data_IF_396494600320
#
_entry.id   IF_396494600320
#
_cell.length_a   1.000
_cell.length_b   1.000
_cell.length_c   1.000
_cell.angle_alpha   90.00
_cell.angle_beta   90.00
_cell.angle_gamma   90.00
#
_symmetry.space_group_name_H-M   'P 1'
#
loop_
_entity.id
_entity.type
_entity.pdbx_description
1 polymer ?
#
# COMPACT_ATOMS: atom_id res chain seq x y z
N UNK A 1 50.73 -34.83 11.96
CA UNK A 1 49.96 -34.49 10.93
C UNK A 1 51.08 -34.08 9.89
N UNK A 2 50.61 -34.74 8.82
CA UNK A 2 51.60 -34.64 7.63
C UNK A 2 51.37 -33.57 7.04
N UNK A 3 52.96 -33.15 6.55
CA UNK A 3 53.08 -31.84 5.68
C UNK A 3 52.99 -32.02 4.12
N UNK A 4 52.87 -33.04 3.76
CA UNK A 4 52.39 -33.32 2.39
C UNK A 4 50.73 -33.15 2.31
N UNK A 5 49.84 -32.85 3.54
CA UNK A 5 48.28 -32.49 2.81
C UNK A 5 48.25 -31.22 3.00
N UNK A 6 48.81 -30.20 3.36
CA UNK A 6 49.00 -28.81 3.61
C UNK A 6 48.91 -28.27 2.00
N UNK A 7 50.34 -28.96 1.24
CA UNK A 7 50.70 -28.60 0.04
C UNK A 7 49.53 -28.83 -1.07
N UNK A 8 48.81 -29.71 -1.00
CA UNK A 8 47.67 -29.87 -1.73
C UNK A 8 46.09 -29.05 -1.20
N UNK A 9 46.24 -28.44 -0.48
CA UNK A 9 45.52 -27.88 0.20
C UNK A 9 45.08 -26.25 -0.67
N UNK A 10 46.23 -25.82 -0.92
CA UNK A 10 46.31 -24.53 -1.12
C UNK A 10 46.14 -23.86 -2.16
N UNK A 11 46.31 -24.95 -3.35
CA UNK A 11 45.67 -24.98 -4.79
C UNK A 11 44.16 -24.73 -4.49
N UNK A 12 43.75 -25.50 -4.40
CA UNK A 12 42.23 -25.69 -4.23
C UNK A 12 41.23 -24.29 -3.02
N UNK A 13 42.41 -24.29 -2.03
CA UNK A 13 41.76 -22.88 -1.41
C UNK A 13 41.83 -21.39 -2.55
N UNK A 14 43.04 -21.25 -3.41
CA UNK A 14 42.81 -20.10 -4.24
C UNK A 14 42.08 -20.26 -5.20
N UNK A 15 41.38 -21.66 -6.02
CA UNK A 15 40.47 -21.27 -7.07
C UNK A 15 39.12 -21.29 -6.00
N UNK A 16 38.42 -21.41 -4.92
CA UNK A 16 37.46 -21.17 -4.61
C UNK A 16 37.04 -19.83 -4.03
N UNK A 17 39.09 -18.77 -3.63
CA UNK A 17 38.86 -17.42 -3.19
C UNK A 17 37.95 -17.00 -4.24
N UNK A 18 39.08 -17.37 -5.92
CA UNK A 18 38.87 -16.63 -6.81
C UNK A 18 37.40 -16.76 -7.79
N UNK A 19 36.83 -17.97 -7.30
CA UNK A 19 34.93 -17.93 -7.88
C UNK A 19 34.16 -17.29 -6.65
N UNK A 20 34.54 -16.69 -5.29
CA UNK A 20 33.98 -16.31 -4.40
C UNK A 20 33.96 -14.32 -4.94
N UNK A 21 34.78 -14.14 -5.50
CA UNK A 21 35.32 -12.77 -6.05
C UNK A 21 34.61 -12.80 -7.07
N UNK A 22 34.67 -13.85 -8.14
CA UNK A 22 34.18 -13.54 -9.76
C UNK A 22 32.93 -13.08 -9.00
N UNK A 23 32.01 -14.42 -7.86
CA UNK A 23 30.39 -13.97 -7.96
C UNK A 23 30.03 -12.86 -7.22
N UNK A 24 30.94 -11.94 -6.16
CA UNK A 24 30.57 -10.99 -5.66
C UNK A 24 30.71 -10.14 -6.57
N UNK A 25 31.65 -9.87 -7.82
CA UNK A 25 32.11 -8.74 -8.69
C UNK A 25 30.89 -8.99 -9.98
N UNK A 26 30.49 -9.77 -9.90
CA UNK A 26 29.50 -9.52 -10.99
C UNK A 26 28.02 -9.08 -10.39
N UNK A 27 27.35 -9.69 -8.75
CA UNK A 27 26.21 -9.91 -8.76
C UNK A 27 26.73 -8.06 -7.53
N UNK A 28 27.16 -7.38 -8.01
CA UNK A 28 27.71 -6.63 -7.92
C UNK A 28 27.49 -5.38 -8.44
N UNK A 29 27.75 -5.77 -9.86
CA UNK A 29 27.70 -4.84 -10.75
C UNK A 29 26.39 -5.01 -11.58
N UNK A 30 25.40 -6.15 -11.44
CA UNK A 30 23.78 -6.24 -11.81
C UNK A 30 22.96 -5.49 -10.87
N UNK A 31 23.33 -5.12 -9.61
CA UNK A 31 22.40 -4.76 -8.29
C UNK A 31 22.93 -3.32 -8.44
N UNK A 32 24.08 -2.37 -9.25
CA UNK A 32 24.25 -1.11 -9.65
C UNK A 32 23.37 -0.85 -10.92
N UNK A 33 23.46 -1.69 -11.81
CA UNK A 33 22.64 -1.22 -13.52
C UNK A 33 21.44 -0.60 -13.10
N UNK A 34 21.00 -1.44 -12.24
CA UNK A 34 19.38 -1.31 -11.90
C UNK A 34 18.96 -0.03 -11.25
N UNK A 35 19.62 1.07 -10.77
CA UNK A 35 19.47 2.27 -10.04
C UNK A 35 20.31 3.08 -10.67
N UNK A 36 20.10 3.33 -11.98
CA UNK A 36 20.44 4.64 -12.82
C UNK A 36 19.39 5.24 -13.92
N UNK A 37 18.53 5.17 -13.12
CA UNK A 37 17.82 6.33 -13.55
C UNK A 37 17.42 7.44 -12.44
N UNK A 38 18.33 7.64 -12.01
CA UNK A 38 18.38 8.78 -11.19
C UNK A 38 18.20 10.26 -11.93
N UNK A 39 16.79 10.65 -12.18
CA UNK A 39 15.98 11.85 -12.41
C UNK A 39 16.88 13.44 -11.67
N UNK A 40 17.37 14.20 -12.40
CA UNK A 40 18.02 15.08 -11.70
C UNK A 40 17.31 15.84 -10.49
N UNK A 41 17.41 15.96 -9.28
CA UNK A 41 16.80 16.81 -8.31
C UNK A 41 16.52 18.15 -8.56
N UNK A 42 15.63 18.55 -9.00
CA UNK A 42 15.31 20.44 -8.72
C UNK A 42 14.56 20.48 -7.78
N UNK A 43 15.44 20.88 -6.49
CA UNK A 43 14.84 21.62 -5.49
C UNK A 43 14.17 22.80 -6.06
N UNK A 44 13.36 22.85 -6.24
CA UNK A 44 12.50 24.63 -6.85
C UNK A 44 11.49 24.49 -5.02
N UNK A 45 11.76 24.85 -4.03
CA UNK A 45 11.03 25.45 -2.94
C UNK A 45 10.12 26.46 -3.36
N UNK A 46 8.82 25.81 -4.23
CA UNK A 46 7.62 26.49 -4.20
C UNK A 46 6.41 25.63 -3.88
N UNK A 47 5.59 26.10 -2.84
CA UNK A 47 4.69 25.18 -2.14
C UNK A 47 4.07 24.92 -3.10
N UNK A 48 4.25 23.53 -4.00
CA UNK A 48 3.36 22.86 -5.06
C UNK A 48 1.84 22.57 -4.68
N UNK A 49 1.03 23.01 -4.73
CA UNK A 49 -0.08 22.31 -4.67
C UNK A 49 0.05 20.84 -4.71
N UNK A 50 0.36 19.97 -4.10
CA UNK A 50 -0.28 18.57 -4.23
C UNK A 50 -1.55 17.89 -5.35
N UNK A 51 -0.92 17.60 -6.48
CA UNK A 51 -1.91 17.51 -7.74
C UNK A 51 -2.58 16.22 -7.49
N UNK A 52 -3.76 16.02 -7.53
CA UNK A 52 -4.97 14.77 -7.32
C UNK A 52 -5.07 14.57 -8.13
N UNK A 53 -5.63 13.14 -8.50
CA UNK A 53 -5.36 12.45 -9.83
C UNK A 53 -7.03 11.37 -9.10
N UNK A 54 -8.27 11.55 -10.46
CA UNK A 54 -9.67 10.42 -10.02
C UNK A 54 -9.25 9.31 -10.66
N UNK A 55 -9.46 8.09 -9.58
CA UNK A 55 -9.78 7.03 -9.76
C UNK A 55 -11.44 6.53 -9.82
N UNK A 56 -11.62 5.60 -10.78
CA UNK A 56 -12.80 5.55 -11.45
C UNK A 56 -13.15 3.63 -11.48
N UNK A 57 -13.93 3.34 -10.88
CA UNK A 57 -14.53 1.83 -10.96
C UNK A 57 -15.39 1.60 -11.59
N UNK A 58 -15.33 1.27 -13.18
CA UNK A 58 -16.63 1.47 -13.91
C UNK A 58 -17.30 0.37 -13.54
N UNK A 59 -16.97 -0.73 -13.12
CA UNK A 59 -18.00 -1.67 -12.58
C UNK A 59 -18.95 -1.43 -11.71
N UNK A 60 -18.17 -1.05 -10.72
CA UNK A 60 -19.18 -0.96 -9.48
C UNK A 60 -19.64 0.87 -9.20
N UNK A 61 -19.19 1.64 -10.10
CA UNK A 61 -19.77 2.93 -10.15
C UNK A 61 -19.43 3.58 -9.32
N UNK A 62 -18.67 3.79 -8.88
CA UNK A 62 -18.10 4.86 -7.17
C UNK A 62 -16.18 5.27 -8.27
N UNK A 63 -16.40 6.58 -7.99
CA UNK A 63 -15.26 7.11 -7.62
C UNK A 63 -14.54 8.04 -6.72
N UNK A 64 -13.03 7.90 -6.55
CA UNK A 64 -12.43 8.91 -5.63
C UNK A 64 -11.02 9.77 -5.98
N UNK A 65 -10.63 10.91 -5.81
CA UNK A 65 -9.73 11.55 -5.55
C UNK A 65 -8.56 10.98 -4.96
N UNK A 66 -7.40 10.86 -5.34
CA UNK A 66 -6.19 10.60 -4.54
C UNK A 66 -4.38 11.46 -4.45
N UNK A 67 -4.29 11.04 -4.22
CA UNK A 67 -2.57 11.95 -4.43
C UNK A 67 -2.34 11.51 -5.47
N UNK A 68 -1.84 12.52 -6.72
CA UNK A 68 -0.80 11.87 -8.00
C UNK A 68 0.63 10.96 -7.71
N UNK A 69 1.02 10.93 -6.62
CA UNK A 69 2.42 10.43 -6.45
C UNK A 69 1.89 9.05 -6.03
N UNK A 70 0.96 8.43 -6.00
CA UNK A 70 0.51 7.46 -5.26
C UNK A 70 0.45 6.37 -6.83
N UNK A 71 1.49 5.23 -6.74
CA UNK A 71 1.21 4.14 -7.46
C UNK A 71 0.02 3.14 -7.45
N UNK A 72 -0.86 3.21 -8.53
CA UNK A 72 -1.58 2.03 -8.62
C UNK A 72 -1.23 0.82 -9.03
N UNK A 73 -1.38 -0.07 -7.75
CA UNK A 73 -0.59 -1.90 -8.13
C UNK A 73 -1.13 -2.56 -8.76
N UNK A 74 -2.66 -2.30 -8.59
CA UNK A 74 -4.08 -3.42 -9.11
C UNK A 74 -5.29 -2.56 -9.34
N UNK A 75 -5.01 -2.01 -11.03
CA UNK A 75 -5.64 -0.86 -11.29
C UNK A 75 -6.22 -1.40 -12.56
N UNK A 76 -7.14 -2.62 -12.52
CA UNK A 76 -8.07 -3.21 -13.40
C UNK A 76 -9.55 -1.83 -12.56
N UNK A 77 -9.93 -1.70 -13.66
CA UNK A 77 -11.10 -0.78 -13.61
C UNK A 77 -12.26 -2.14 -12.82
N UNK A 78 -12.42 -2.87 -13.59
CA UNK A 78 -13.22 -4.02 -12.85
C UNK A 78 -12.72 -4.95 -11.51
N UNK A 79 -11.53 -4.58 -10.56
CA UNK A 79 -11.35 -5.34 -9.73
C UNK A 79 -12.21 -5.00 -9.00
N UNK A 80 -12.53 -6.22 -7.67
CA UNK A 80 -13.28 -5.92 -6.42
C UNK A 80 -12.12 -5.26 -5.15
N UNK A 81 -10.32 -4.93 -5.60
CA UNK A 81 -10.37 -4.28 -5.08
C UNK A 81 -8.48 -3.31 -5.54
N UNK A 82 -8.67 -1.99 -5.53
CA UNK A 82 -7.44 -1.16 -6.06
C UNK A 82 -6.34 -1.02 -4.84
N UNK A 83 -5.05 -1.27 -5.17
CA UNK A 83 -4.07 -0.50 -4.39
C UNK A 83 -3.33 0.45 -4.66
N UNK A 84 -3.24 1.25 -3.57
CA UNK A 84 -2.46 2.97 -3.98
C UNK A 84 -1.63 2.63 -2.92
N UNK A 85 0.08 2.86 -3.31
CA UNK A 85 1.13 3.01 -2.35
C UNK A 85 1.94 4.15 -3.16
N UNK A 86 2.16 4.88 -2.07
CA UNK A 86 3.34 5.76 -1.91
C UNK A 86 4.69 5.44 -2.24
N UNK A 87 5.58 6.50 -2.63
CA UNK A 87 7.08 5.86 -2.77
C UNK A 87 7.88 4.88 -1.87
N UNK A 88 7.60 5.44 -0.83
CA UNK A 88 8.26 4.35 0.25
C UNK A 88 7.24 3.39 0.56
N UNK A 89 6.20 2.89 0.04
CA UNK A 89 5.39 1.54 0.15
C UNK A 89 4.86 2.36 2.01
N UNK A 90 5.00 2.34 2.52
CA UNK A 90 4.79 3.01 4.08
C UNK A 90 3.34 3.55 4.26
N UNK A 91 3.30 4.50 3.09
CA UNK A 91 1.97 5.32 3.25
C UNK A 91 1.33 4.40 1.48
N UNK A 92 -0.31 3.81 2.16
CA UNK A 92 -0.97 3.11 1.37
C UNK A 92 -2.35 2.77 1.68
N UNK A 93 -3.20 2.87 0.75
CA UNK A 93 -4.72 2.35 0.75
C UNK A 93 -5.30 1.88 0.02
N UNK A 94 -5.72 0.77 0.62
CA UNK A 94 -6.75 -0.54 0.14
C UNK A 94 -8.13 -0.36 -0.09
N UNK A 95 -8.76 0.16 -1.35
CA UNK A 95 -10.24 0.12 -2.13
C UNK A 95 -10.33 -1.54 -2.15
N UNK A 96 -11.97 -1.84 -1.27
CA UNK A 96 -12.41 -3.40 -1.54
C UNK A 96 -13.78 -3.17 -1.45
N UNK A 97 -14.57 -4.08 -2.70
CA UNK A 97 -15.58 -4.07 -2.65
C UNK A 97 -16.26 -5.69 -2.59
N UNK A 98 -17.26 -6.00 -1.52
CA UNK A 98 -17.65 -7.23 -1.88
C UNK A 98 -19.03 -7.52 -1.85
N UNK A 99 -19.64 -8.36 -1.47
CA UNK A 99 -21.23 -8.74 -1.07
C UNK A 99 -21.16 -8.42 0.36
N UNK A 100 -21.57 -7.90 1.01
CA UNK A 100 -22.53 -7.72 2.24
C UNK A 100 -23.39 -8.77 2.35
N UNK A 101 -22.65 -9.54 3.69
CA UNK A 101 -23.66 -10.77 4.60
C UNK A 101 -23.99 -9.87 5.78
N UNK A 102 -23.52 -8.58 5.79
CA UNK A 102 -24.18 -7.57 7.32
C UNK A 102 -25.38 -6.88 6.35
N UNK A 103 -26.31 -6.84 7.68
CA UNK A 103 -27.82 -5.69 7.03
C UNK A 103 -27.16 -4.76 7.81
N UNK A 104 -26.43 -4.39 8.39
CA UNK A 104 -25.74 -3.12 9.17
C UNK A 104 -24.06 -2.56 9.21
N UNK A 105 -23.67 -1.36 9.64
CA UNK A 105 -22.42 -1.01 9.68
C UNK A 105 -22.23 -1.90 11.09
N UNK A 106 -23.25 -1.62 12.08
CA UNK A 106 -23.15 -2.11 13.76
C UNK A 106 -22.50 -3.53 13.67
N UNK A 107 -23.72 -4.49 12.93
CA UNK A 107 -23.11 -5.54 12.81
C UNK A 107 -21.94 -5.94 11.94
N UNK A 108 -21.59 -5.26 11.12
CA UNK A 108 -20.28 -5.09 10.26
C UNK A 108 -19.50 -5.10 11.26
N UNK A 109 -19.54 -4.01 12.68
CA UNK A 109 -18.40 -3.84 13.51
C UNK A 109 -18.53 -4.84 14.74
N UNK A 110 -19.29 -5.90 15.01
CA UNK A 110 -19.50 -6.20 16.31
C UNK A 110 -18.98 -7.88 15.97
N UNK A 111 -18.81 -8.17 14.28
CA UNK A 111 -17.77 -9.12 14.02
C UNK A 111 -16.93 -9.28 13.42
N UNK A 112 -16.15 -7.89 13.38
CA UNK A 112 -15.05 -7.28 13.72
C UNK A 112 -14.21 -6.84 14.80
N UNK A 113 -14.80 -7.86 15.87
CA UNK A 113 -13.84 -7.36 17.26
C UNK A 113 -12.54 -6.52 17.74
N UNK A 114 -11.92 -6.81 16.53
CA UNK A 114 -10.35 -6.24 16.51
C UNK A 114 -10.49 -4.72 16.29
N UNK A 115 -11.51 -4.33 16.09
CA UNK A 115 -12.03 -3.29 15.30
C UNK A 115 -12.54 -1.70 16.61
N UNK A 116 -12.26 -1.14 16.86
CA UNK A 116 -13.12 0.45 17.75
C UNK A 116 -13.43 1.34 17.12
N UNK A 117 -14.42 1.80 16.98
CA UNK A 117 -15.53 2.76 16.32
C UNK A 117 -14.76 4.23 16.59
N UNK A 118 -14.44 4.99 15.74
CA UNK A 118 -13.78 6.18 16.13
C UNK A 118 -14.64 7.70 15.58
N UNK A 119 -15.12 7.39 14.60
CA UNK A 119 -16.23 8.35 13.87
C UNK A 119 -17.22 7.96 13.09
N UNK A 120 -18.39 8.16 13.11
CA UNK A 120 -19.78 8.26 12.11
C UNK A 120 -19.34 9.38 11.37
N UNK A 121 -19.76 9.47 10.39
CA UNK A 121 -19.78 9.81 9.26
C UNK A 121 -20.92 9.64 7.60
N UNK A 122 -21.18 10.47 6.93
CA UNK A 122 -21.92 10.57 5.83
C UNK A 122 -21.02 10.56 4.74
N UNK A 123 -20.18 9.63 3.03
CA UNK A 123 -19.95 9.99 1.99
C UNK A 123 -21.05 9.22 1.63
N UNK A 124 -21.05 10.21 0.12
CA UNK A 124 -22.15 10.39 -0.65
C UNK A 124 -23.70 10.26 -0.46
N UNK A 125 -23.82 11.17 0.76
CA UNK A 125 -25.37 10.47 1.39
C UNK A 125 -25.36 9.14 2.63
N UNK A 126 -24.27 8.62 2.08
CA UNK A 126 -24.64 6.56 2.70
C UNK A 126 -23.87 7.10 4.30
N UNK A 127 -24.60 6.11 4.99
CA UNK A 127 -23.65 6.22 6.31
C UNK A 127 -22.18 5.51 6.70
N UNK A 128 -21.22 5.90 6.69
CA UNK A 128 -19.62 5.43 7.21
C UNK A 128 -19.69 4.91 8.22
N UNK A 129 -19.17 4.01 8.97
CA UNK A 129 -18.02 4.32 10.09
C UNK A 129 -16.33 4.28 9.65
N UNK A 130 -15.88 5.33 10.81
CA UNK A 130 -14.37 4.93 10.64
C UNK A 130 -13.88 4.14 11.73
N UNK A 131 -12.94 3.82 11.70
CA UNK A 131 -12.58 2.41 12.90
C UNK A 131 -11.01 2.62 12.49
N UNK A 132 -10.67 2.26 14.23
CA UNK A 132 -9.13 2.11 14.06
C UNK A 132 -9.10 0.40 14.82
N UNK A 133 -7.70 -0.66 14.75
CA UNK A 133 -7.47 -1.37 14.99
C UNK A 133 -7.33 -1.44 17.01
N UNK A 134 -7.60 -2.37 17.12
CA UNK A 134 -8.05 -2.59 19.08
C UNK A 134 -6.62 -2.95 19.40
N UNK A 135 -5.81 -3.72 19.37
CA UNK A 135 -4.72 -4.13 19.28
C UNK A 135 -3.66 -3.22 18.27
N UNK A 136 -2.64 -2.39 19.45
CA UNK A 136 -2.00 -1.74 18.62
C UNK A 136 -0.71 -2.24 18.19
N UNK A 137 -0.60 -3.64 18.73
CA UNK A 137 0.55 -3.91 18.55
C UNK A 137 0.61 -4.82 16.56
N UNK A 138 1.49 -4.35 16.25
CA UNK A 138 1.74 -4.28 14.66
C UNK A 138 1.03 -3.84 13.82
N UNK A 139 0.55 -2.45 14.55
CA UNK A 139 -0.73 -1.37 13.57
C UNK A 139 -0.18 0.05 13.79
N UNK A 140 0.10 0.78 13.11
CA UNK A 140 0.30 2.21 13.26
C UNK A 140 -0.69 2.82 13.73
N UNK A 141 -0.96 3.72 14.49
CA UNK A 141 -1.62 4.89 14.78
C UNK A 141 -2.42 5.96 13.56
N UNK A 142 -1.65 5.26 12.31
CA UNK A 142 -2.89 6.01 11.19
C UNK A 142 -3.28 5.35 10.66
N UNK A 143 -3.23 3.72 11.29
CA UNK A 143 -4.38 2.87 10.51
C UNK A 143 -5.24 2.98 10.96
N UNK A 144 -6.53 3.10 9.51
CA UNK A 144 -8.04 3.19 9.42
C UNK A 144 -8.45 2.32 8.09
N UNK A 145 -9.56 1.84 8.81
CA UNK A 145 -10.72 1.01 7.88
C UNK A 145 -11.87 2.04 7.91
N UNK A 146 -12.20 2.33 6.90
CA UNK A 146 -13.33 3.05 6.74
C UNK A 146 -14.38 2.02 6.07
N UNK A 147 -15.66 1.82 6.17
CA UNK A 147 -17.08 1.27 6.00
C UNK A 147 -18.38 1.16 5.96
N UNK A 148 -18.54 1.26 4.77
CA UNK A 148 -20.06 1.63 4.15
C UNK A 148 -20.32 0.33 3.06
N UNK A 149 -22.09 0.46 3.35
CA UNK A 149 -23.12 -0.48 2.83
C UNK A 149 -23.97 -0.07 1.78
N UNK A 150 -24.29 -0.31 0.55
CA UNK A 150 -24.57 -0.13 -0.25
C UNK A 150 -25.15 -0.93 -1.07
N UNK A 151 -26.65 -1.44 -1.35
CA UNK A 151 -26.98 -1.92 -2.21
C UNK A 151 -26.71 -3.61 -2.17
N UNK A 152 -26.28 -3.81 -0.83
CA UNK A 152 -26.22 -5.48 -0.55
C UNK A 152 -24.64 -5.42 -0.82
N UNK A 153 -23.88 -4.58 -0.80
CA UNK A 153 -22.52 -4.17 -1.46
C UNK A 153 -21.24 -3.87 -0.01
N UNK A 154 -20.40 -4.03 0.49
CA UNK A 154 -19.69 -3.75 1.67
C UNK A 154 -18.73 -2.69 0.63
N UNK A 155 -18.54 -1.76 0.92
CA UNK A 155 -16.90 -1.23 0.46
C UNK A 155 -16.15 -0.95 1.67
N UNK A 156 -15.13 -1.09 1.82
CA UNK A 156 -13.62 -0.82 2.58
C UNK A 156 -12.80 -0.03 2.47
N UNK A 157 -12.66 1.04 2.68
CA UNK A 157 -10.93 2.18 2.74
C UNK A 157 -10.45 1.38 3.73
N UNK A 158 -9.18 0.54 3.60
CA UNK A 158 -8.18 0.21 4.30
C UNK A 158 -6.84 1.13 4.34
N UNK A 159 -6.65 1.95 5.51
CA UNK A 159 -5.55 3.33 4.44
C UNK A 159 -3.92 3.14 6.20
N UNK A 160 -3.29 3.50 5.65
CA UNK A 160 -1.81 3.98 6.38
C UNK A 160 -1.43 5.08 5.55
N UNK A 161 -2.42 6.43 5.73
CA UNK A 161 -2.34 7.55 5.46
C UNK A 161 -2.54 8.77 6.37
N UNK A 162 -1.80 10.22 5.96
CA UNK A 162 -2.36 11.31 6.58
C UNK A 162 -3.49 11.50 6.67
N UNK A 163 -4.11 11.70 8.08
CA UNK A 163 -5.70 12.20 8.43
C UNK A 163 -5.94 13.51 7.43
N UNK A 164 -5.52 14.47 6.93
CA UNK A 164 -5.49 14.71 6.05
C UNK A 164 -6.01 14.97 4.17
N UNK A 165 -5.37 13.87 4.14
CA UNK A 165 -5.28 13.44 2.63
C UNK A 165 -6.38 12.16 2.87
N UNK A 166 -6.59 11.41 3.42
CA UNK A 166 -7.75 10.32 4.33
C UNK A 166 -9.15 11.71 3.97
N UNK A 167 -8.96 12.58 4.57
CA UNK A 167 -10.23 13.61 4.72
C UNK A 167 -10.68 13.83 2.73
N UNK A 168 -9.46 13.85 2.62
CA UNK A 168 -9.76 14.63 0.98
C UNK A 168 -9.94 13.56 0.41
N UNK A 169 -9.68 12.18 -0.01
CA UNK A 169 -10.39 10.70 -0.61
C UNK A 169 -11.79 10.83 -0.23
N UNK A 170 -11.97 10.72 1.18
CA UNK A 170 -13.51 10.66 1.64
C UNK A 170 -14.29 11.78 1.07
N UNK A 171 -14.11 12.91 1.34
CA UNK A 171 -14.92 13.96 0.71
C UNK A 171 -15.10 13.61 -0.96
N UNK A 172 -14.50 13.17 -1.77
CA UNK A 172 -14.43 13.41 -2.92
C UNK A 172 -15.07 12.23 -3.37
N UNK A 173 -14.95 10.94 -2.19
CA UNK A 173 -15.82 9.62 -2.44
C UNK A 173 -17.31 9.78 -3.23
N UNK A 174 -17.58 9.26 -4.70
CA UNK A 174 -19.00 9.31 -4.62
C UNK A 174 -19.33 8.10 -5.55
N UNK A 175 -20.59 7.53 -5.72
CA UNK A 175 -21.21 6.60 -6.30
C UNK A 175 -21.39 7.45 -7.60
N UNK A 176 -21.43 6.62 -8.66
CA UNK A 176 -22.59 6.74 -10.20
C UNK A 176 -23.63 6.69 -9.91
N UNK A 177 -24.67 7.65 -10.53
CA UNK A 177 -26.06 7.61 -10.66
C UNK A 177 -26.23 6.40 -12.18
#
# INVERSE_FOLDING_TARGET
MSENLKSKFIPILLILIVIAIAGWYVGAKTLSLKNQNSASLNQNTNSSEQKWESYVNEKYKYQFEYPAWYAILNSDSTNENATFSGNDQYWYFISSISDSKFSSLNEWLTENKDKTMIEKRKIDGYDAMIVKYANEEGYSAMDRVIALIKDDKLFTLQSRINLSDLAKILDSFKFEN
#
